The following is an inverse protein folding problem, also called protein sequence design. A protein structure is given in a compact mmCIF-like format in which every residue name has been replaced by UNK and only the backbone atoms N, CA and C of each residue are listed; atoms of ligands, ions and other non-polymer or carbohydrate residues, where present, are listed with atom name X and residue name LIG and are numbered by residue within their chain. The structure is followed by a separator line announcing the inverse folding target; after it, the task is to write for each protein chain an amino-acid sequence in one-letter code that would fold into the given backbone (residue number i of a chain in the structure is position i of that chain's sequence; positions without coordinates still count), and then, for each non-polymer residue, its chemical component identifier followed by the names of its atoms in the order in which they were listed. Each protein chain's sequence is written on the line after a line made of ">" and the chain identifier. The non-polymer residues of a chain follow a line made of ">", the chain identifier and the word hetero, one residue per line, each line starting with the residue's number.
data_IF_307547539502
#
_entry.id   IF_307547539502
#
_cell.length_a   1.000
_cell.length_b   1.000
_cell.length_c   1.000
_cell.angle_alpha   90.00
_cell.angle_beta   90.00
_cell.angle_gamma   90.00
#
_symmetry.space_group_name_H-M   'P 1'
#
loop_
_entity.id
_entity.type
_entity.pdbx_description
1 polymer ?
#
# COMPACT_ATOMS: atom_id res chain seq x y z
N UNK A 1 -6.81 -18.76 -19.97
CA UNK A 1 -8.25 -18.38 -20.31
C UNK A 1 -9.11 -19.60 -19.27
N UNK A 2 -8.58 -20.60 -18.23
CA UNK A 2 -9.45 -21.09 -17.44
C UNK A 2 -10.04 -20.53 -16.09
N UNK A 3 -8.86 -19.64 -15.43
CA UNK A 3 -8.85 -18.51 -14.29
C UNK A 3 -9.85 -17.53 -14.63
N UNK A 4 -10.16 -16.72 -15.71
CA UNK A 4 -10.72 -16.09 -16.39
C UNK A 4 -12.02 -16.34 -16.53
N UNK A 5 -12.72 -17.22 -16.63
CA UNK A 5 -13.99 -18.18 -16.76
C UNK A 5 -14.64 -18.74 -15.26
N UNK A 6 -13.84 -19.37 -15.06
CA UNK A 6 -14.08 -19.81 -13.31
C UNK A 6 -14.30 -18.25 -13.05
N UNK A 7 -13.52 -17.34 -12.69
CA UNK A 7 -13.56 -15.71 -12.24
C UNK A 7 -15.09 -15.42 -12.75
N UNK A 8 -16.21 -15.41 -13.82
CA UNK A 8 -16.96 -15.03 -14.39
C UNK A 8 -18.15 -16.41 -13.67
N UNK A 9 -18.01 -17.17 -13.10
CA UNK A 9 -18.86 -18.51 -13.29
C UNK A 9 -19.08 -18.62 -11.52
N UNK A 10 -17.71 -18.54 -10.80
CA UNK A 10 -18.00 -18.21 -9.68
C UNK A 10 -18.75 -17.65 -8.66
N UNK A 11 -19.58 -17.81 -7.65
CA UNK A 11 -20.10 -17.60 -6.34
C UNK A 11 -20.05 -15.68 -5.73
N UNK A 12 -20.39 -14.86 -5.58
CA UNK A 12 -20.59 -13.90 -5.43
C UNK A 12 -19.42 -13.56 -3.70
N UNK A 13 -18.64 -14.33 -3.83
CA UNK A 13 -17.87 -14.20 -2.90
C UNK A 13 -16.13 -14.02 -2.58
N UNK A 14 -15.77 -13.47 -2.02
CA UNK A 14 -14.35 -13.13 -1.40
C UNK A 14 -13.89 -15.00 -1.86
N UNK A 15 -12.84 -14.41 -2.42
CA UNK A 15 -11.66 -15.83 -2.88
C UNK A 15 -10.48 -16.03 -1.30
N UNK A 16 -10.69 -14.72 -0.54
CA UNK A 16 -9.78 -14.77 1.06
C UNK A 16 -10.52 -15.02 2.03
N UNK A 17 -11.27 -13.58 2.23
CA UNK A 17 -11.98 -14.32 3.60
C UNK A 17 -13.56 -14.65 3.09
N UNK A 18 -14.01 -15.06 2.28
CA UNK A 18 -15.16 -16.11 1.81
C UNK A 18 -16.52 -15.28 2.48
N UNK A 19 -16.45 -13.99 2.90
CA UNK A 19 -17.37 -13.91 3.65
C UNK A 19 -18.44 -13.21 2.21
N UNK A 20 -20.03 -13.69 2.59
CA UNK A 20 -21.04 -12.92 1.83
C UNK A 20 -21.49 -12.00 1.86
N UNK A 21 -21.20 -11.17 3.09
CA UNK A 21 -21.68 -9.84 3.51
C UNK A 21 -20.99 -8.88 2.86
N UNK A 22 -19.94 -8.73 2.29
CA UNK A 22 -18.96 -7.86 1.21
C UNK A 22 -18.86 -8.30 -0.01
N UNK A 23 -19.39 -6.85 -1.29
CA UNK A 23 -19.41 -6.95 -2.26
C UNK A 23 -17.83 -7.11 -2.60
N UNK A 24 -17.77 -8.19 -3.28
CA UNK A 24 -16.62 -9.13 -4.34
C UNK A 24 -17.00 -9.03 -5.48
N UNK A 25 -15.75 -7.76 -5.56
CA UNK A 25 -15.21 -8.08 -7.11
C UNK A 25 -14.27 -8.41 -8.01
N UNK A 26 -14.31 -8.65 -8.88
CA UNK A 26 -13.24 -8.95 -9.85
C UNK A 26 -12.13 -8.21 -10.31
N UNK A 27 -10.83 -7.81 -9.88
CA UNK A 27 -9.49 -7.59 -10.24
C UNK A 27 -9.31 -8.17 -11.12
N UNK A 28 -9.59 -7.77 -12.56
CA UNK A 28 -9.34 -8.98 -14.10
C UNK A 28 -7.59 -8.68 -14.19
N UNK A 29 -7.05 -7.83 -13.65
CA UNK A 29 -5.57 -7.75 -13.91
C UNK A 29 -4.63 -8.38 -12.92
N UNK A 30 -4.81 -8.57 -11.45
CA UNK A 30 -4.73 -9.54 -11.15
C UNK A 30 -4.96 -10.97 -10.72
N UNK A 31 -6.29 -11.18 -11.17
CA UNK A 31 -7.09 -12.55 -11.87
C UNK A 31 -7.65 -13.02 -10.32
N UNK A 32 -8.02 -11.95 -9.58
CA UNK A 32 -8.80 -12.67 -8.50
C UNK A 32 -10.24 -11.52 -8.29
N UNK A 33 -10.92 -12.27 -7.40
CA UNK A 33 -12.09 -12.07 -6.88
C UNK A 33 -12.33 -11.54 -5.67
N UNK A 34 -12.19 -10.58 -5.02
CA UNK A 34 -12.12 -10.29 -3.85
C UNK A 34 -12.55 -8.83 -2.99
N UNK A 35 -13.12 -8.85 -1.94
CA UNK A 35 -13.85 -7.71 -1.37
C UNK A 35 -12.88 -6.47 -1.26
N UNK A 36 -12.88 -5.68 -1.12
CA UNK A 36 -12.32 -3.76 -1.12
C UNK A 36 -10.90 -4.34 0.26
N UNK A 37 -11.55 -4.82 1.27
CA UNK A 37 -10.65 -4.90 2.34
C UNK A 37 -9.37 -5.80 2.50
N UNK A 38 -9.86 -7.41 1.65
CA UNK A 38 -8.99 -8.18 0.80
C UNK A 38 -7.53 -7.56 -0.02
N UNK A 39 -8.73 -6.84 -0.60
CA UNK A 39 -7.90 -6.24 -2.14
C UNK A 39 -6.84 -5.14 -1.47
N UNK A 40 -7.09 -4.39 -0.14
CA UNK A 40 -6.36 -3.33 0.87
C UNK A 40 -4.97 -4.01 0.84
N UNK A 41 -5.25 -5.21 1.69
CA UNK A 41 -4.53 -5.65 1.87
C UNK A 41 -3.23 -6.47 1.54
N UNK A 42 -4.09 -6.89 0.56
CA UNK A 42 -2.98 -7.55 -0.73
C UNK A 42 -2.47 -6.68 -1.98
N UNK A 43 -2.53 -5.73 -1.74
CA UNK A 43 -1.72 -4.83 -2.68
C UNK A 43 -1.44 -3.59 -1.67
N UNK A 44 -0.23 -2.72 -2.29
CA UNK A 44 0.28 -1.93 -2.25
C UNK A 44 0.96 -0.73 -3.09
N UNK A 45 0.49 0.66 -2.97
CA UNK A 45 0.72 1.39 -3.43
C UNK A 45 2.11 2.01 -4.31
N UNK A 46 1.51 2.67 -5.36
CA UNK A 46 3.30 3.09 -6.13
C UNK A 46 4.21 4.49 -5.17
N UNK A 47 2.82 5.17 -4.35
CA UNK A 47 3.65 6.09 -3.24
C UNK A 47 4.38 5.45 -2.23
N UNK A 48 3.76 4.72 -1.99
CA UNK A 48 4.42 3.80 -0.52
C UNK A 48 5.92 3.37 -0.86
N UNK A 49 5.83 2.51 -2.62
CA UNK A 49 7.18 2.06 -2.73
C UNK A 49 7.91 2.95 -2.74
N UNK A 50 7.70 3.81 -3.57
CA UNK A 50 8.72 5.26 -4.28
C UNK A 50 9.23 5.61 -2.32
N UNK A 51 8.39 5.86 -1.15
CA UNK A 51 9.00 6.44 -0.31
C UNK A 51 9.92 5.32 0.96
N UNK A 52 9.60 4.12 0.66
CA UNK A 52 10.61 2.87 1.18
C UNK A 52 11.66 3.24 0.64
N UNK A 53 11.79 3.56 -0.79
CA UNK A 53 13.16 3.17 -1.61
C UNK A 53 13.49 1.82 -1.85
N UNK A 54 12.90 0.73 -1.31
CA UNK A 54 13.12 -0.78 -1.24
C UNK A 54 13.40 -1.42 -3.02
N UNK A 55 12.33 -0.42 -3.78
CA UNK A 55 11.90 -1.03 -4.99
C UNK A 55 12.30 -0.40 -6.03
N UNK A 56 12.84 -0.68 -7.46
CA UNK A 56 13.57 0.58 -8.57
C UNK A 56 12.13 0.29 -9.46
N UNK A 57 12.31 1.80 -9.94
CA UNK A 57 11.64 2.20 -10.84
C UNK A 57 11.45 1.10 -11.96
N UNK A 58 12.23 0.53 -12.49
CA UNK A 58 12.31 -0.26 -13.36
C UNK A 58 11.68 -1.58 -13.33
N UNK A 59 11.98 -2.60 -11.69
CA UNK A 59 10.60 -3.38 -11.73
C UNK A 59 9.36 -2.53 -11.57
N UNK A 60 8.75 -1.69 -11.23
CA UNK A 60 7.64 -1.25 -10.95
C UNK A 60 7.10 -0.90 -12.43
N UNK A 61 7.83 -0.63 -13.63
CA UNK A 61 7.23 -0.09 -14.77
C UNK A 61 7.47 -1.77 -15.39
N UNK A 62 7.42 -2.51 -14.90
CA UNK A 62 7.48 -4.07 -15.53
C UNK A 62 6.09 -4.68 -14.81
N UNK A 63 5.30 -4.48 -13.95
CA UNK A 63 4.61 -5.05 -12.72
C UNK A 63 3.10 -4.72 -13.65
N UNK A 64 2.34 -5.36 -13.41
CA UNK A 64 0.65 -4.77 -14.26
C UNK A 64 0.24 -4.49 -12.66
N UNK A 65 -0.90 -3.47 -12.91
CA UNK A 65 -1.31 -2.56 -11.92
C UNK A 65 -2.78 -2.15 -11.92
N UNK A 66 -3.81 -1.95 -11.42
CA UNK A 66 -4.91 -1.03 -11.23
C UNK A 66 -4.90 0.34 -10.70
N UNK A 67 -5.42 1.27 -11.03
CA UNK A 67 -5.14 2.67 -11.19
C UNK A 67 -6.05 3.47 -10.52
N UNK A 68 -7.21 2.79 -9.47
CA UNK A 68 -8.31 3.52 -9.20
C UNK A 68 -8.32 5.34 -8.66
N UNK A 69 -8.89 5.66 -9.71
CA UNK A 69 -8.65 7.25 -9.47
C UNK A 69 -7.56 8.08 -9.72
N UNK A 70 -6.84 6.96 -10.29
CA UNK A 70 -5.09 8.09 -10.47
C UNK A 70 -4.17 7.31 -10.35
N UNK A 71 -4.78 6.60 -9.22
CA UNK A 71 -3.91 5.74 -8.03
C UNK A 71 -3.31 4.87 -7.86
N UNK A 72 -2.19 4.21 -8.47
CA UNK A 72 -1.52 2.65 -9.09
C UNK A 72 -1.23 1.99 -8.30
N UNK A 73 -1.71 0.84 -8.31
CA UNK A 73 -1.93 -0.21 -6.81
C UNK A 73 -1.31 -1.15 -8.15
N UNK A 74 -0.39 -1.91 -6.75
CA UNK A 74 0.60 -2.95 -7.33
C UNK A 74 0.00 -4.68 -6.46
N UNK A 75 0.24 -5.89 -6.92
CA UNK A 75 -0.07 -6.75 -6.19
C UNK A 75 1.19 -7.26 -5.40
N UNK A 76 1.40 -7.34 -3.76
CA UNK A 76 2.48 -6.97 -3.06
C UNK A 76 3.13 -8.34 -3.61
N UNK A 77 2.01 -9.72 -3.57
CA UNK A 77 3.15 -10.92 -4.02
C UNK A 77 3.46 -10.59 -5.43
N UNK A 78 3.35 -9.88 -6.50
CA UNK A 78 3.98 -9.89 -7.83
C UNK A 78 5.21 -8.98 -7.23
N UNK A 79 5.23 -8.15 -6.89
CA UNK A 79 6.82 -7.37 -6.42
C UNK A 79 7.91 -7.93 -5.68
N UNK A 80 7.22 -8.68 -4.83
CA UNK A 80 8.52 -9.29 -4.33
C UNK A 80 9.12 -10.35 -4.89
N UNK A 81 8.42 -11.03 -5.72
CA UNK A 81 8.66 -12.01 -7.46
C UNK A 81 9.05 -11.32 -8.11
N UNK A 82 8.99 -10.20 -8.24
CA UNK A 82 9.72 -9.31 -9.64
C UNK A 82 10.98 -8.94 -8.73
N UNK A 83 11.10 -8.44 -7.90
CA UNK A 83 12.22 -8.35 -6.83
C UNK A 83 12.95 -9.19 -6.39
N UNK A 84 12.52 -10.49 -5.91
CA UNK A 84 13.29 -11.41 -6.24
C UNK A 84 14.57 -11.96 -7.24
N UNK A 85 13.68 -12.07 -8.67
CA UNK A 85 14.26 -12.27 -9.65
C UNK A 85 14.93 -11.38 -10.21
N UNK A 86 14.77 -9.96 -10.27
CA UNK A 86 15.81 -8.88 -10.45
C UNK A 86 16.86 -8.88 -9.49
N UNK A 87 17.22 -9.60 -8.77
CA UNK A 87 18.14 -9.32 -7.41
C UNK A 87 19.32 -10.70 -7.97
N UNK A 88 18.68 -11.84 -8.53
CA UNK A 88 19.24 -12.54 -9.52
C UNK A 88 19.65 -12.32 -10.58
N UNK A 89 19.50 -11.25 -11.44
CA UNK A 89 20.31 -11.04 -12.81
C UNK A 89 21.49 -10.91 -12.41
N UNK A 90 22.02 -11.25 -13.68
CA UNK A 90 23.49 -10.94 -14.23
C UNK A 90 23.48 -9.17 -14.93
N UNK A 91 24.07 -8.45 -14.63
CA UNK A 91 23.73 -6.88 -15.33
C UNK A 91 23.16 -7.19 -17.02
N UNK A 92 24.24 -8.20 -17.95
CA UNK A 92 23.98 -8.34 -19.01
C UNK A 92 22.35 -8.22 -19.12
N UNK A 93 21.43 -9.54 -18.53
CA UNK A 93 20.43 -9.91 -18.49
C UNK A 93 19.56 -8.83 -17.98
N UNK A 94 19.62 -7.49 -17.61
CA UNK A 94 18.55 -6.83 -17.19
C UNK A 94 17.69 -6.18 -18.32
N UNK A 95 18.14 -5.86 -19.39
CA UNK A 95 17.73 -5.40 -20.77
C UNK A 95 16.64 -6.47 -21.29
N UNK A 96 17.28 -7.57 -21.36
CA UNK A 96 16.00 -8.67 -21.69
C UNK A 96 15.03 -8.95 -21.05
N UNK A 97 15.44 -9.12 -19.78
CA UNK A 97 14.37 -9.33 -18.54
C UNK A 97 13.20 -8.24 -18.47
N UNK A 98 13.42 -6.71 -18.40
CA UNK A 98 13.35 -5.97 -18.27
C UNK A 98 11.77 -5.56 -19.79
N UNK A 99 12.51 -6.30 -20.92
CA UNK A 99 11.75 -6.21 -21.99
C UNK A 99 10.31 -7.15 -21.81
N UNK A 100 10.87 -8.23 -21.47
CA UNK A 100 10.03 -9.38 -21.49
C UNK A 100 9.34 -9.18 -20.63
N UNK A 101 9.42 -8.62 -19.15
CA UNK A 101 8.12 -8.32 -18.06
C UNK A 101 7.34 -7.15 -19.20
N UNK A 102 7.67 -6.49 -19.68
CA UNK A 102 7.07 -5.58 -19.89
C UNK A 102 6.27 -5.88 -20.95
N UNK A 103 6.48 -7.19 -21.91
CA UNK A 103 5.63 -7.46 -22.89
C UNK A 103 4.80 -8.21 -22.13
N UNK A 104 4.81 -8.97 -20.84
CA UNK A 104 4.13 -9.85 -20.02
C UNK A 104 3.25 -8.90 -19.34
N UNK A 105 3.58 -8.02 -18.59
CA UNK A 105 2.25 -7.32 -18.49
C UNK A 105 1.65 -6.17 -18.94
N UNK A 106 1.82 -5.90 -20.45
CA UNK A 106 0.97 -5.45 -21.10
C UNK A 106 -0.07 -6.57 -21.52
N UNK A 107 0.54 -7.83 -22.10
CA UNK A 107 -0.58 -8.66 -22.37
C UNK A 107 -1.54 -8.91 -21.31
N UNK A 108 -1.07 -9.06 -19.81
CA UNK A 108 -2.39 -9.19 -19.08
C UNK A 108 -2.96 -8.31 -18.69
N UNK A 109 -2.70 -6.77 -18.80
CA UNK A 109 -3.46 -5.43 -18.72
C UNK A 109 -4.52 -5.49 -19.88
N UNK A 110 -3.84 -5.67 -20.70
CA UNK A 110 -4.38 -5.77 -22.53
C UNK A 110 -6.01 -6.81 -22.18
N UNK A 111 -5.38 -7.47 -21.89
CA UNK A 111 -6.51 -9.38 -21.64
C UNK A 111 -7.88 -8.79 -20.55
N UNK A 112 -6.89 -7.92 -19.35
CA UNK A 112 -7.48 -7.66 -18.44
C UNK A 112 -8.69 -6.48 -18.46
N UNK A 113 -8.55 -5.59 -19.11
CA UNK A 113 -9.47 -4.55 -20.35
C UNK A 113 -10.27 -5.24 -21.24
N UNK A 114 -10.05 -6.06 -22.14
CA UNK A 114 -10.60 -6.49 -22.99
C UNK A 114 -11.89 -7.56 -21.87
N UNK A 115 -11.36 -8.47 -21.17
CA UNK A 115 -12.50 -9.32 -20.43
C UNK A 115 -13.62 -8.08 -18.86
N UNK A 116 -13.16 -7.31 -18.68
CA UNK A 116 -13.83 -6.30 -17.75
C UNK A 116 -14.61 -5.41 -18.84
N UNK A 117 -14.24 -5.44 -19.86
CA UNK A 117 -15.50 -4.87 -20.92
C UNK A 117 -16.71 -5.80 -21.13
N UNK A 118 -16.84 -6.93 -21.68
CA UNK A 118 -16.93 -7.84 -22.06
C UNK A 118 -18.05 -8.46 -20.75
N UNK A 119 -17.70 -8.33 -19.74
CA UNK A 119 -18.01 -8.56 -18.21
C UNK A 119 -19.05 -7.35 -17.81
N UNK A 120 -18.76 -6.18 -18.09
CA UNK A 120 -19.90 -5.19 -17.72
C UNK A 120 -20.72 -5.32 -18.55
N UNK A 121 -20.35 -4.97 -19.94
CA UNK A 121 -21.48 -5.22 -21.46
C UNK A 121 -22.33 -6.70 -20.68
N UNK A 122 -22.11 -7.95 -20.41
CA UNK A 122 -22.94 -8.89 -19.97
C UNK A 122 -23.96 -8.25 -19.07
N UNK A 123 -23.40 -7.98 -17.84
CA UNK A 123 -24.12 -6.79 -16.65
C UNK A 123 -25.16 -6.03 -17.37
N UNK A 124 -24.47 -5.19 -17.71
CA UNK A 124 -25.49 -4.42 -18.73
C UNK A 124 -26.44 -4.66 -18.99
N UNK A 125 -26.61 -5.44 -19.81
CA UNK A 125 -27.30 -6.09 -20.36
C UNK A 125 -28.34 -7.35 -19.75
N UNK A 126 -27.69 -7.42 -18.68
CA UNK A 126 -28.64 -8.14 -17.53
C UNK A 126 -29.41 -7.50 -16.39
N UNK A 127 -29.51 -5.62 -17.00
CA UNK A 127 -30.01 -4.79 -16.13
C UNK A 127 -29.14 -4.22 -15.03
N UNK A 128 -28.12 -4.31 -14.66
CA UNK A 128 -27.17 -3.80 -13.46
C UNK A 128 -26.62 -2.63 -14.33
N UNK A 129 -26.98 -1.74 -13.33
CA UNK A 129 -26.38 -0.02 -13.67
C UNK A 129 -25.01 0.02 -13.16
N UNK A 130 -23.70 -0.66 -13.88
CA UNK A 130 -22.46 -0.59 -13.45
C UNK A 130 -21.88 1.20 -13.47
N UNK A 131 -22.31 2.00 -14.11
CA UNK A 131 -21.36 2.89 -14.39
C UNK A 131 -20.86 3.80 -13.54
N UNK A 132 -21.81 4.34 -12.64
CA UNK A 132 -21.60 5.13 -11.46
C UNK A 132 -21.31 4.34 -10.36
N UNK A 133 -21.42 3.37 -9.72
CA UNK A 133 -20.87 2.05 -9.46
C UNK A 133 -19.42 2.17 -8.84
N UNK A 134 -19.25 1.77 -10.38
CA UNK A 134 -17.17 1.90 -10.51
C UNK A 134 -16.71 3.09 -10.25
N UNK A 135 -16.98 3.97 -10.79
CA UNK A 135 -16.46 5.49 -10.24
C UNK A 135 -16.40 5.83 -8.85
N UNK A 136 -17.78 5.13 -7.78
CA UNK A 136 -17.43 5.20 -6.77
C UNK A 136 -16.78 3.96 -6.01
N UNK A 137 -16.56 2.86 -6.84
CA UNK A 137 -15.62 1.93 -5.98
C UNK A 137 -14.90 2.32 -6.22
N UNK A 138 -13.70 2.85 -6.79
CA UNK A 138 -12.41 3.57 -7.38
C UNK A 138 -12.60 4.38 -6.49
N UNK A 139 -12.97 5.66 -6.37
CA UNK A 139 -12.71 6.27 -5.20
C UNK A 139 -12.84 5.54 -3.53
N UNK A 140 -13.47 4.69 -3.12
CA UNK A 140 -13.37 4.18 -2.06
C UNK A 140 -12.66 3.48 -2.00
N UNK A 141 -11.73 2.59 -3.11
CA UNK A 141 -10.79 1.94 -2.84
C UNK A 141 -9.42 2.90 -2.93
N UNK A 142 -9.16 4.11 -3.36
CA UNK A 142 -8.41 5.01 -2.88
C UNK A 142 -8.37 5.67 -1.78
N UNK A 143 -9.36 5.82 -1.06
CA UNK A 143 -9.69 6.49 -0.12
C UNK A 143 -9.28 5.27 1.37
N UNK A 144 -9.40 3.91 0.73
CA UNK A 144 -9.28 3.25 2.32
C UNK A 144 -7.82 3.03 1.91
N UNK A 145 -7.72 2.75 0.98
CA UNK A 145 -5.72 2.72 1.14
C UNK A 145 -5.03 3.02 1.42
N UNK A 146 -5.20 4.82 1.22
CA UNK A 146 -4.56 5.99 1.83
C UNK A 146 -4.93 6.24 3.27
N UNK A 147 -6.03 5.83 3.66
CA UNK A 147 -6.19 5.31 5.47
C UNK A 147 -5.32 4.53 5.68
N UNK A 148 -5.41 3.16 5.55
CA UNK A 148 -4.44 1.94 5.73
C UNK A 148 -2.72 2.83 5.85
N UNK A 149 -2.71 3.68 5.01
CA UNK A 149 -1.00 4.21 5.03
C UNK A 149 -0.80 5.09 5.87
N UNK A 150 -1.92 5.64 6.06
CA UNK A 150 -2.15 7.16 7.15
C UNK A 150 -1.82 6.37 8.77
N UNK A 151 -2.83 5.21 8.71
CA UNK A 151 -2.42 4.87 10.00
C UNK A 151 -1.21 3.85 10.19
N UNK A 152 -0.93 3.32 9.19
CA UNK A 152 0.78 3.42 9.25
C UNK A 152 1.25 3.71 9.90
N UNK A 153 1.18 5.26 9.58
CA UNK A 153 2.25 6.56 9.10
C UNK A 153 2.25 6.90 10.98
N UNK A 154 0.77 6.82 11.29
CA UNK A 154 0.42 7.57 12.79
C UNK A 154 -0.31 6.75 14.02
N UNK A 155 0.54 5.49 13.38
CA UNK A 155 0.25 4.02 14.47
C UNK A 155 -0.82 4.25 15.20
N UNK A 156 -2.27 4.54 13.91
CA UNK A 156 -3.69 4.48 14.32
C UNK A 156 -4.36 3.29 13.88
N UNK A 157 -5.52 3.12 14.66
CA UNK A 157 -6.83 2.04 14.28
C UNK A 157 -7.28 2.74 13.42
N UNK A 158 -7.60 3.08 12.03
CA UNK A 158 -7.97 3.39 10.91
C UNK A 158 -9.63 3.28 11.28
N UNK A 159 -9.96 1.86 11.64
CA UNK A 159 -11.62 1.53 11.35
C UNK A 159 -12.20 2.47 11.95
N UNK A 160 -12.10 3.21 13.28
CA UNK A 160 -13.12 4.31 13.71
C UNK A 160 -12.89 5.54 12.62
N UNK A 161 -11.72 6.11 11.32
CA UNK A 161 -12.15 6.93 10.69
C UNK A 161 -12.90 6.33 9.66
N UNK A 162 -13.34 5.49 9.10
CA UNK A 162 -14.37 5.18 8.07
C UNK A 162 -15.61 5.71 8.64
N UNK A 163 -15.46 5.71 10.04
CA UNK A 163 -17.03 5.72 10.71
C UNK A 163 -16.95 7.26 11.42
N UNK A 164 -16.32 7.99 11.15
CA UNK A 164 -16.17 9.73 10.99
C UNK A 164 -17.12 9.92 10.49
N UNK A 165 -17.95 11.28 10.94
CA UNK A 165 -18.69 12.13 10.13
C UNK A 165 -17.64 12.99 9.08
N UNK A 166 -16.58 13.34 9.33
CA UNK A 166 -15.67 13.43 8.34
C UNK A 166 -15.48 12.83 6.90
N UNK A 167 -15.00 11.57 7.58
CA UNK A 167 -15.26 10.40 5.94
C UNK A 167 -16.07 10.28 5.52
N UNK A 168 -17.55 10.45 5.97
CA UNK A 168 -18.91 10.17 5.70
C UNK A 168 -19.42 11.54 5.42
N UNK A 169 -19.25 12.63 4.95
CA UNK A 169 -18.91 14.20 4.49
C UNK A 169 -18.26 14.00 3.38
N UNK A 170 -17.11 13.62 3.03
CA UNK A 170 -16.00 13.70 2.02
C UNK A 170 -16.70 11.94 0.95
N UNK A 171 -16.91 11.55 1.75
CA UNK A 171 -17.47 9.83 0.78
C UNK A 171 -18.40 10.68 -0.18
N UNK A 172 -19.59 11.53 0.06
CA UNK A 172 -20.69 12.06 -0.35
C UNK A 172 -20.08 12.79 -1.73
N UNK A 173 -18.79 13.46 -1.91
CA UNK A 173 -18.26 14.17 -2.27
C UNK A 173 -17.39 13.53 -3.30
N UNK A 174 -16.89 12.54 -2.93
CA UNK A 174 -16.26 11.47 -3.93
C UNK A 174 -16.34 11.95 -5.41
N UNK A 175 -15.21 12.12 -6.18
CA UNK A 175 -15.28 12.31 -7.68
C UNK A 175 -14.07 11.76 -8.58
N UNK A 176 -14.72 10.93 -9.24
CA UNK A 176 -13.18 10.20 -9.80
C UNK A 176 -12.36 10.93 -10.81
N UNK A 177 -13.20 12.10 -10.99
CA UNK A 177 -11.73 13.50 -11.74
C UNK A 177 -11.28 13.70 -10.42
N UNK A 178 -11.50 13.99 -9.10
CA UNK A 178 -10.11 14.79 -8.09
C UNK A 178 -8.98 14.48 -8.91
N UNK A 179 -8.45 15.70 -8.62
CA UNK A 179 -7.18 16.34 -9.24
C UNK A 179 -5.99 15.65 -7.78
N UNK A 180 -4.99 15.19 -7.56
CA UNK A 180 -3.80 14.76 -6.74
C UNK A 180 -3.97 16.33 -5.57
N UNK A 181 -4.39 17.11 -6.14
CA UNK A 181 -4.08 18.16 -4.63
C UNK A 181 -5.60 18.09 -3.92
N UNK A 182 -6.73 17.12 -4.28
CA UNK A 182 -7.87 17.27 -3.48
C UNK A 182 -7.97 16.33 -2.99
N UNK A 183 -7.27 14.75 -3.21
CA UNK A 183 -6.71 13.49 -2.39
C UNK A 183 -5.71 14.06 -1.50
N UNK A 184 -4.49 14.94 -1.21
CA UNK A 184 -3.99 15.67 -0.66
C UNK A 184 -4.91 16.32 0.60
N UNK A 185 -5.58 17.45 0.09
CA UNK A 185 -6.64 17.73 1.26
C UNK A 185 -7.70 17.18 2.34
N UNK A 186 -8.06 15.96 1.10
CA UNK A 186 -8.60 15.06 2.34
C UNK A 186 -7.48 14.30 2.93
N UNK A 187 -6.78 13.38 2.62
CA UNK A 187 -5.73 13.09 3.48
C UNK A 187 -5.69 13.66 4.45
N UNK A 188 -5.05 15.13 4.38
CA UNK A 188 -4.79 16.07 5.49
C UNK A 188 -6.10 16.25 6.69
N UNK A 189 -7.08 16.50 6.25
CA UNK A 189 -7.99 16.11 7.00
C UNK A 189 -8.11 15.24 7.62
N UNK A 190 -8.24 13.71 7.38
CA UNK A 190 -8.18 12.26 7.65
C UNK A 190 -6.73 12.38 8.58
N UNK A 191 -6.17 13.04 8.75
CA UNK A 191 -4.67 13.27 9.26
C UNK A 191 -5.02 14.07 10.83
N UNK A 192 -5.85 14.64 10.36
CA UNK A 192 -6.28 15.55 11.50
C UNK A 192 -7.30 14.99 12.22
N UNK A 193 -8.06 14.41 12.09
CA UNK A 193 -9.56 13.44 12.45
C UNK A 193 -8.74 12.48 13.48
N UNK A 194 -7.94 11.80 12.38
CA UNK A 194 -6.89 10.60 13.17
C UNK A 194 -6.23 10.78 14.95
N UNK A 195 -5.61 12.26 14.72
CA UNK A 195 -4.64 13.17 15.64
C UNK A 195 -6.43 13.13 17.02
N UNK A 196 -6.96 13.80 16.64
CA UNK A 196 -7.85 14.36 17.37
C UNK A 196 -8.61 13.06 18.26
N UNK A 197 -8.89 11.80 17.46
CA UNK A 197 -9.27 10.58 18.13
C UNK A 197 -8.03 10.11 19.01
N UNK A 198 -6.87 9.94 18.58
CA UNK A 198 -6.23 9.58 19.33
C UNK A 198 -5.63 10.36 20.85
N UNK A 199 -5.81 11.62 20.64
CA UNK A 199 -5.71 12.40 21.69
C UNK A 199 -7.02 12.42 22.90
N UNK A 200 -8.14 12.03 22.11
CA UNK A 200 -9.54 11.51 22.95
C UNK A 200 -9.04 10.50 23.96
N UNK A 201 -8.60 8.94 23.45
CA UNK A 201 -8.71 8.33 23.94
C UNK A 201 -7.09 8.37 24.97
N UNK A 202 -5.84 8.97 24.44
CA UNK A 202 -5.06 9.58 25.84
C UNK A 202 -5.59 10.10 27.06
N UNK A 203 -6.90 10.88 26.87
CA UNK A 203 -7.30 11.70 27.52
C UNK A 203 -8.32 10.99 28.44
N UNK A 204 -8.80 10.13 28.00
CA UNK A 204 -10.20 9.08 28.38
C UNK A 204 -9.07 8.23 29.32
N UNK A 205 -7.85 7.93 28.79
CA UNK A 205 -6.92 6.75 29.83
C UNK A 205 -6.03 7.51 30.79
N UNK A 206 -6.39 8.67 30.94
CA UNK A 206 -5.85 9.69 32.06
C UNK A 206 -6.45 9.91 33.23
N UNK A 207 -7.97 10.27 32.43
CA UNK A 207 -9.18 9.90 33.54
C UNK A 207 -9.65 9.44 34.00
N UNK A 208 -9.38 8.34 33.41
CA UNK A 208 -9.93 6.93 34.01
C UNK A 208 -8.59 6.41 34.98
N UNK A 209 -7.39 6.10 35.12
CA UNK A 209 -6.29 6.37 35.56
C UNK A 209 -6.51 7.21 37.41
N UNK A 210 -6.99 8.66 37.24
CA UNK A 210 -7.70 9.60 38.32
C UNK A 210 -8.59 8.77 39.54
N UNK A 211 -9.46 8.14 38.77
CA UNK A 211 -10.10 7.01 39.53
C UNK A 211 -9.68 5.75 40.33
N UNK A 212 -8.78 5.58 40.04
CA UNK A 212 -8.16 4.13 40.80
C UNK A 212 -7.01 5.05 41.49
N UNK A 213 -6.86 6.58 41.55
CA UNK A 213 -5.53 6.56 42.72
C UNK A 213 -6.36 7.18 44.17
N UNK A 214 -7.38 7.54 44.24
CA UNK A 214 -8.84 8.50 45.36
C UNK A 214 -9.14 6.79 46.25
N UNK A 215 -8.60 5.64 46.05
CA UNK A 215 -8.87 4.35 47.00
C UNK A 215 -7.52 3.75 47.88
N UNK A 216 -6.68 4.20 48.09
CA UNK A 216 -5.76 3.89 48.89
C UNK A 216 -4.69 5.13 49.74
N UNK A 217 -5.49 4.95 51.31
CA UNK A 217 -4.68 5.67 52.15
C UNK A 217 -5.31 4.57 53.14
N UNK A 218 -4.51 4.42 53.83
CA UNK A 218 -4.42 3.49 55.29
C UNK A 218 -4.45 1.68 54.98
N UNK A 219 -3.30 1.34 54.79
CA UNK A 219 -2.57 0.78 56.02
C UNK A 219 -1.25 0.38 56.37
N UNK A 220 -0.24 0.97 56.97
CA UNK A 220 0.99 0.53 57.18
C UNK A 220 1.86 -0.74 57.73
N UNK A 221 2.74 -0.93 57.80
CA UNK A 221 3.54 -2.11 58.26
C UNK A 221 3.82 -3.15 57.61
N UNK A 222 4.99 -4.04 57.24
CA UNK A 222 5.90 -4.11 57.77
C UNK A 222 6.54 -5.02 57.07
N UNK A 223 8.06 -5.04 56.49
CA UNK A 223 8.96 -6.34 56.95
C UNK A 223 9.83 -5.76 55.93
N UNK A 224 11.51 -5.55 56.37
CA UNK A 224 12.99 -5.90 55.69
C UNK A 224 13.26 -6.81 55.35
N UNK A 225 14.20 -6.62 54.19
CA UNK A 225 14.87 -8.51 54.12
C UNK A 225 15.27 -8.24 52.92
N UNK A 226 16.60 -7.17 52.59
CA UNK A 226 17.60 -7.58 52.85
C UNK A 226 18.53 -8.51 51.09
N UNK A 227 19.53 -7.90 50.72
CA UNK A 227 20.24 -8.32 50.01
C UNK A 227 20.55 -9.36 48.90
N UNK A 228 21.43 -8.66 48.14
CA UNK A 228 21.84 -9.76 46.82
C UNK A 228 22.61 -9.16 45.82
N UNK A 229 23.90 -8.18 46.10
CA UNK A 229 24.93 -7.98 45.27
C UNK A 229 25.42 -9.02 43.82
N UNK A 230 26.03 -8.88 42.85
CA UNK A 230 27.03 -8.80 42.37
C UNK A 230 27.17 -8.17 41.17
N UNK A 231 28.75 -7.70 41.27
CA UNK A 231 28.80 -6.66 39.93
C UNK A 231 30.06 -7.98 39.23
N UNK A 232 29.97 -7.28 37.78
CA UNK A 232 31.45 -7.85 36.86
C UNK A 232 31.13 -6.29 35.75
N UNK A 233 31.67 -5.36 35.26
CA UNK A 233 33.20 -5.67 35.04
C UNK A 233 33.55 -6.27 34.12
N UNK A 234 33.66 -4.90 33.27
CA UNK A 234 35.40 -5.26 32.43
C UNK A 234 34.93 -6.12 30.80
N UNK A 235 35.69 -5.01 29.33
CA UNK A 235 36.16 -4.47 29.10
C UNK A 235 36.57 -4.49 27.58
N UNK A 236 37.24 -3.30 26.87
CA UNK A 236 37.12 -2.97 25.14
C UNK A 236 38.39 -3.35 24.48
N UNK A 237 38.50 -3.46 23.60
CA UNK A 237 39.49 -3.59 22.29
C UNK A 237 39.02 -3.90 21.00
N UNK A 238 39.37 -2.74 20.08
CA UNK A 238 40.08 -1.69 19.64
C UNK A 238 41.04 -2.82 18.32
N UNK A 239 40.69 -2.35 17.46
CA UNK A 239 41.88 -2.51 16.21
C UNK A 239 41.32 -2.45 14.85
N UNK A 240 41.35 -1.33 14.17
CA UNK A 240 42.50 -0.48 13.02
C UNK A 240 42.70 -1.79 12.26
N UNK A 241 42.65 -1.40 10.91
CA UNK A 241 43.54 -1.32 10.32
C UNK A 241 43.01 -0.76 8.33
N UNK A 242 44.05 0.07 8.50
CA UNK A 242 43.96 1.36 7.02
C UNK A 242 44.76 0.58 6.02
N UNK A 243 44.48 0.58 4.30
CA UNK A 243 45.08 0.54 3.31
C UNK A 243 44.45 1.20 2.07
N UNK A 244 44.41 2.22 1.61
CA UNK A 244 44.94 2.43 0.48
C UNK A 244 45.52 1.80 -0.59
N UNK A 245 44.79 1.94 -1.78
CA UNK A 245 45.40 2.63 -2.92
C UNK A 245 44.78 2.62 -4.36
N UNK A 246 44.38 4.09 -4.95
CA UNK A 246 45.75 4.68 -5.71
C UNK A 246 45.20 4.09 -7.09
N UNK A 247 44.80 4.78 -8.11
CA UNK A 247 44.61 4.46 -9.75
C UNK A 247 44.03 4.11 -10.65
N UNK A 248 44.04 5.01 -12.01
CA UNK A 248 43.64 6.21 -12.44
C UNK A 248 43.42 6.12 -14.09
N UNK A 249 42.94 6.79 -14.42
CA UNK A 249 42.82 7.34 -16.08
C UNK A 249 41.87 6.23 -16.79
N UNK A 250 41.12 6.64 -18.12
CA UNK A 250 41.33 7.92 -18.83
C UNK A 250 40.04 7.94 -19.41
N UNK A 251 39.46 9.39 -19.73
CA UNK A 251 39.49 10.34 -20.89
C UNK A 251 39.05 9.27 -22.34
N UNK A 252 37.93 9.90 -22.93
CA UNK A 252 37.02 10.04 -23.88
C UNK A 252 35.83 9.68 -24.18
N UNK A 253 35.17 10.56 -24.84
CA UNK A 253 35.27 11.81 -25.96
C UNK A 253 33.60 11.51 -26.93
N UNK A 254 33.20 12.67 -27.77
CA UNK A 254 32.11 12.26 -28.28
C UNK A 254 30.86 12.30 -27.74
N UNK A 255 29.75 12.95 -27.90
CA UNK A 255 29.21 13.79 -29.27
C UNK A 255 28.42 13.47 -30.27
N UNK A 256 26.94 13.89 -29.61
CA UNK A 256 26.14 13.48 -30.34
C UNK A 256 25.10 15.41 -30.34
N UNK A 257 25.21 15.89 -31.59
CA UNK A 257 24.18 17.04 -32.08
C UNK A 257 22.67 16.71 -31.96
N UNK A 258 21.90 17.65 -31.85
CA UNK A 258 20.47 17.34 -31.84
C UNK A 258 19.95 17.46 -33.33
N UNK A 259 18.89 16.69 -33.78
CA UNK A 259 18.04 16.09 -35.02
C UNK A 259 17.06 17.73 -34.89
N UNK A 260 17.16 18.47 -35.81
CA UNK A 260 16.25 19.21 -36.13
C UNK A 260 14.57 18.41 -36.62
N UNK A 261 13.42 19.21 -36.42
CA UNK A 261 12.10 18.49 -37.02
C UNK A 261 11.89 20.03 -37.70
N UNK A 262 11.70 19.71 -39.34
CA UNK A 262 10.78 20.96 -39.76
C UNK A 262 9.50 20.67 -39.55
N UNK A 263 8.83 22.34 -39.75
CA UNK A 263 7.53 21.82 -39.41
C UNK A 263 6.60 21.72 -41.05
#
# INVERSE_FOLDING_TARGET
>A
EQRYIWLSLTTNRCEFCHSKDSSAQIYWVFRVRCCTRCLVEKTISQQKLLKEGKISKTIMSCLPYIHPCGYRLYWHADILKAQQEFDNLAPKEIASWVLKKHQIAYKITHDAKIREHAYNHQQYQNGVNIGHQIDHDNCTRRAGMMLKELGQELLCDTTNLQKSSTYREWEKVFDPHWEEIMWEKWRVAMKKECIKTNNLKKGLNIKDKKYLIFGRINVMSSQQGSLGRKSFATAPSSSRNTMRDRGSTSRGGSGRKPVRYRA
#
